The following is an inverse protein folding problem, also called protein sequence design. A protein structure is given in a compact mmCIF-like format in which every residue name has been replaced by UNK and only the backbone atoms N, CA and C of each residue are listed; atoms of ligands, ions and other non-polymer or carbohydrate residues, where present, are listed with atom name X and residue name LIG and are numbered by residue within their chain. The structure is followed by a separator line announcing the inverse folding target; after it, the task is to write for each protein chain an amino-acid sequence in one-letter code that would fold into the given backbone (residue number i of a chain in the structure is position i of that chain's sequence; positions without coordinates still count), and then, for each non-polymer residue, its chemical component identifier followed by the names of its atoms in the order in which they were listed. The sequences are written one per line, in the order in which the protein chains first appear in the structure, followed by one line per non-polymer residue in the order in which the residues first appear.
data_IF_478463462707
#
_entry.id   IF_478463462707
#
_cell.length_a   1.000
_cell.length_b   1.000
_cell.length_c   1.000
_cell.angle_alpha   90.00
_cell.angle_beta   90.00
_cell.angle_gamma   90.00
#
_symmetry.space_group_name_H-M   'P 1'
#
loop_
_entity.id
_entity.type
_entity.pdbx_description
1 polymer ?
#
# COMPACT_ATOMS: atom_id res chain seq x y z
N UNK A 1 45.24 -36.68 37.55
CA UNK A 1 46.43 -36.77 37.60
C UNK A 1 47.11 -35.31 39.07
N UNK A 2 46.72 -33.96 39.13
CA UNK A 2 46.88 -33.61 40.41
C UNK A 2 46.37 -34.39 41.06
N UNK A 3 44.60 -34.18 41.24
CA UNK A 3 44.52 -34.72 42.56
C UNK A 3 45.55 -35.92 42.77
N UNK A 4 45.22 -37.09 41.95
CA UNK A 4 46.06 -38.20 41.84
C UNK A 4 47.45 -38.23 43.20
N UNK A 5 48.08 -37.37 42.30
CA UNK A 5 49.76 -37.21 43.10
C UNK A 5 49.46 -36.40 44.16
N UNK A 6 48.59 -35.48 44.70
CA UNK A 6 48.29 -35.08 45.83
C UNK A 6 47.53 -36.07 46.72
N UNK A 7 47.04 -36.72 46.53
CA UNK A 7 46.31 -38.59 47.09
C UNK A 7 47.55 -39.17 47.44
N UNK A 8 48.12 -39.62 46.72
CA UNK A 8 49.93 -40.23 46.52
C UNK A 8 50.40 -39.16 47.61
N UNK A 9 50.81 -38.22 47.49
CA UNK A 9 51.77 -37.36 48.23
C UNK A 9 50.90 -37.81 49.78
N UNK A 10 49.84 -37.35 50.02
CA UNK A 10 48.91 -37.31 51.46
C UNK A 10 49.28 -38.89 52.25
N UNK A 11 49.15 -39.85 50.81
CA UNK A 11 49.66 -41.54 51.81
C UNK A 11 51.12 -41.31 52.36
N UNK A 12 52.06 -40.79 51.43
CA UNK A 12 53.25 -41.00 51.56
C UNK A 12 53.67 -40.01 52.99
N UNK A 13 53.09 -38.77 53.12
CA UNK A 13 53.40 -38.12 53.97
C UNK A 13 52.51 -38.82 55.30
N UNK A 14 51.66 -39.23 55.40
CA UNK A 14 51.35 -39.99 56.37
C UNK A 14 52.35 -41.38 56.67
N UNK A 15 52.03 -42.10 55.71
CA UNK A 15 53.63 -43.15 55.78
C UNK A 15 54.65 -42.45 56.91
N UNK A 16 55.19 -41.24 56.48
CA UNK A 16 56.34 -40.63 56.87
C UNK A 16 56.04 -40.10 58.23
N UNK A 17 54.38 -39.66 58.27
CA UNK A 17 54.70 -39.54 60.07
C UNK A 17 54.21 -40.45 60.67
N UNK A 18 53.99 -41.46 60.05
CA UNK A 18 54.16 -42.90 61.08
C UNK A 18 55.35 -43.06 61.30
N UNK A 19 56.28 -43.42 61.00
CA UNK A 19 57.63 -44.19 60.86
C UNK A 19 58.27 -42.72 61.56
N UNK A 20 58.31 -41.27 61.32
CA UNK A 20 58.80 -40.01 62.24
C UNK A 20 58.51 -40.31 63.93
N UNK A 21 56.62 -40.91 64.18
CA UNK A 21 56.47 -41.42 65.55
C UNK A 21 57.74 -42.31 65.86
N UNK A 22 57.66 -43.89 65.41
CA UNK A 22 58.62 -44.49 66.11
C UNK A 22 59.67 -44.56 66.25
N UNK A 23 60.34 -43.41 65.43
CA UNK A 23 61.70 -42.95 65.74
C UNK A 23 62.12 -42.26 67.13
N UNK A 24 60.73 -41.81 67.91
CA UNK A 24 61.00 -40.97 69.42
C UNK A 24 61.59 -39.84 69.03
N UNK A 25 62.51 -39.50 69.91
CA UNK A 25 63.33 -37.89 70.09
C UNK A 25 63.50 -37.74 68.91
N UNK A 26 64.03 -38.62 68.41
CA UNK A 26 65.11 -38.34 66.87
C UNK A 26 64.07 -37.94 65.81
N UNK A 27 62.79 -38.62 65.65
CA UNK A 27 61.80 -38.49 65.31
C UNK A 27 61.03 -36.74 64.59
N UNK A 28 61.23 -36.22 65.83
CA UNK A 28 60.23 -34.96 66.07
C UNK A 28 60.37 -34.03 64.79
N UNK A 29 61.99 -33.83 64.17
CA UNK A 29 61.56 -32.94 63.16
C UNK A 29 61.33 -33.63 61.74
N UNK A 30 61.10 -34.84 61.33
CA UNK A 30 60.55 -35.13 60.85
C UNK A 30 59.09 -35.37 60.78
N UNK A 31 58.95 -35.70 61.40
CA UNK A 31 56.90 -35.73 61.98
C UNK A 31 56.65 -34.29 61.64
N UNK A 32 57.00 -32.79 61.80
CA UNK A 32 56.97 -31.92 62.13
C UNK A 32 56.99 -31.95 60.11
N UNK A 33 57.94 -32.32 59.54
CA UNK A 33 57.55 -31.85 58.15
C UNK A 33 56.94 -32.66 57.40
N UNK A 34 56.50 -33.93 57.53
CA UNK A 34 55.69 -35.04 56.85
C UNK A 34 54.27 -34.42 57.51
N UNK A 35 53.89 -33.74 58.65
CA UNK A 35 52.59 -33.11 58.80
C UNK A 35 52.18 -31.95 58.34
N UNK A 36 53.64 -31.34 57.95
CA UNK A 36 52.93 -30.21 56.69
C UNK A 36 53.11 -30.48 55.17
N UNK A 37 53.72 -31.61 55.07
CA UNK A 37 53.90 -32.27 53.21
C UNK A 37 52.47 -32.66 53.31
N UNK A 38 51.83 -32.96 54.46
CA UNK A 38 50.11 -34.11 54.42
C UNK A 38 49.21 -32.58 54.31
N UNK A 39 49.34 -31.40 55.10
CA UNK A 39 48.70 -30.61 54.55
C UNK A 39 48.77 -29.68 53.60
N UNK A 40 49.63 -29.92 52.77
CA UNK A 40 49.61 -28.97 51.44
C UNK A 40 49.23 -29.76 50.68
N UNK A 41 49.44 -31.21 50.57
CA UNK A 41 49.01 -32.48 50.04
C UNK A 41 46.81 -32.42 49.25
N UNK A 42 46.66 -32.45 51.11
CA UNK A 42 44.98 -31.88 51.42
C UNK A 42 44.94 -30.85 50.67
N UNK A 43 45.32 -29.21 51.32
CA UNK A 43 45.60 -28.25 50.23
C UNK A 43 45.48 -28.26 48.84
N UNK A 44 46.14 -29.13 48.16
CA UNK A 44 46.40 -29.03 47.01
C UNK A 44 45.33 -29.88 46.08
N UNK A 45 45.05 -30.98 46.62
CA UNK A 45 43.72 -31.74 46.46
C UNK A 45 42.33 -31.18 46.29
N UNK A 46 41.79 -30.18 47.79
CA UNK A 46 41.23 -29.08 47.14
C UNK A 46 41.13 -27.69 46.60
N UNK A 47 41.95 -27.56 46.27
CA UNK A 47 42.63 -26.23 45.39
C UNK A 47 42.69 -27.20 44.02
N UNK A 48 43.23 -28.46 43.52
CA UNK A 48 42.32 -29.05 41.95
C UNK A 48 41.01 -29.69 41.80
N UNK A 49 40.32 -29.89 43.05
CA UNK A 49 38.87 -30.02 42.95
C UNK A 49 38.15 -28.89 42.90
N UNK A 50 38.33 -27.53 43.19
CA UNK A 50 37.86 -26.50 43.13
C UNK A 50 37.93 -25.79 41.54
N UNK A 51 38.87 -26.14 41.45
CA UNK A 51 39.33 -25.61 39.62
C UNK A 51 38.81 -27.03 38.89
N UNK A 52 38.60 -27.96 39.36
CA UNK A 52 37.67 -28.73 38.04
C UNK A 52 36.12 -28.28 37.99
N UNK A 53 35.62 -27.83 38.88
CA UNK A 53 34.04 -26.88 39.16
C UNK A 53 34.23 -26.32 38.55
N UNK A 54 35.21 -25.16 38.45
CA UNK A 54 35.57 -24.41 37.69
C UNK A 54 35.51 -24.28 36.21
N UNK A 55 36.40 -25.17 35.67
CA UNK A 55 36.22 -25.94 34.40
C UNK A 55 35.41 -26.15 34.25
N UNK A 56 34.40 -27.15 34.97
CA UNK A 56 33.27 -27.86 34.20
C UNK A 56 32.32 -26.63 33.64
N UNK A 57 32.01 -25.58 34.99
CA UNK A 57 31.33 -24.20 34.49
C UNK A 57 31.86 -23.92 33.52
N UNK A 58 32.89 -23.34 33.21
CA UNK A 58 33.21 -22.95 32.15
C UNK A 58 33.09 -23.51 30.68
N UNK A 59 32.97 -25.00 30.31
CA UNK A 59 32.85 -25.37 29.44
C UNK A 59 31.02 -25.79 29.22
N UNK A 60 30.36 -25.70 30.87
CA UNK A 60 28.53 -25.75 30.22
C UNK A 60 28.65 -24.20 29.78
N UNK A 61 29.13 -23.34 30.29
CA UNK A 61 28.90 -21.87 30.03
C UNK A 61 29.26 -21.60 28.08
N UNK A 62 30.78 -22.46 27.83
CA UNK A 62 30.56 -22.36 26.77
C UNK A 62 30.18 -23.19 25.84
N UNK A 63 28.91 -24.56 26.05
CA UNK A 63 28.08 -24.74 25.41
C UNK A 63 27.24 -24.21 24.73
N UNK A 64 26.48 -24.08 26.34
CA UNK A 64 25.24 -22.29 26.09
C UNK A 64 25.58 -21.39 25.32
N UNK A 65 26.81 -21.15 25.22
CA UNK A 65 27.18 -19.77 24.55
C UNK A 65 26.92 -20.34 22.98
N UNK A 66 27.51 -21.77 22.37
CA UNK A 66 27.54 -22.41 20.85
C UNK A 66 26.00 -22.39 20.79
N UNK A 67 25.43 -22.74 21.96
CA UNK A 67 23.38 -22.86 21.41
C UNK A 67 22.84 -21.48 21.17
N UNK A 68 23.30 -20.82 21.47
CA UNK A 68 22.57 -19.13 21.76
C UNK A 68 22.91 -18.94 20.25
N UNK A 69 24.53 -19.05 19.57
CA UNK A 69 24.86 -18.39 18.59
C UNK A 69 24.07 -19.20 17.53
N UNK A 70 24.15 -20.51 17.79
CA UNK A 70 23.54 -21.39 16.77
C UNK A 70 21.68 -21.09 16.79
N UNK A 71 21.08 -20.85 17.42
CA UNK A 71 19.72 -19.79 17.75
C UNK A 71 19.69 -18.77 16.94
N UNK A 72 20.21 -18.04 17.02
CA UNK A 72 20.51 -16.02 16.38
C UNK A 72 21.18 -16.13 14.97
N UNK A 73 21.89 -17.60 14.94
CA UNK A 73 21.79 -17.91 13.20
C UNK A 73 20.43 -18.19 12.37
N UNK A 74 19.83 -18.82 13.28
CA UNK A 74 18.55 -19.34 12.80
C UNK A 74 17.46 -18.49 12.92
N UNK A 75 17.58 -17.27 13.70
CA UNK A 75 16.85 -16.01 13.75
C UNK A 75 16.99 -15.18 12.56
N UNK A 76 18.35 -14.86 12.38
CA UNK A 76 18.94 -13.91 11.20
C UNK A 76 18.36 -14.60 9.96
N UNK A 77 18.52 -15.64 9.49
CA UNK A 77 17.90 -15.87 8.45
C UNK A 77 16.34 -16.16 8.59
N UNK A 78 15.49 -16.19 9.47
CA UNK A 78 14.31 -15.86 9.38
C UNK A 78 14.04 -14.60 9.24
N UNK A 79 14.82 -13.72 9.80
CA UNK A 79 14.87 -11.95 8.98
C UNK A 79 15.10 -11.56 8.00
N UNK A 80 15.88 -12.49 7.71
CA UNK A 80 16.86 -11.91 6.21
C UNK A 80 15.38 -12.35 5.05
N UNK A 81 14.77 -13.34 5.65
CA UNK A 81 13.52 -13.68 4.50
C UNK A 81 12.22 -12.59 4.23
N UNK A 82 12.33 -12.52 5.63
CA UNK A 82 11.13 -11.55 5.95
C UNK A 82 11.26 -10.29 5.80
N UNK A 83 12.60 -9.47 5.45
CA UNK A 83 13.32 -8.52 4.39
C UNK A 83 13.30 -8.38 3.11
N UNK A 84 13.81 -9.89 2.15
CA UNK A 84 13.15 -10.14 1.33
C UNK A 84 12.08 -9.97 0.76
N UNK A 85 10.95 -10.18 1.51
CA UNK A 85 9.25 -10.24 0.98
C UNK A 85 9.10 -9.37 1.45
N UNK A 86 9.68 -8.24 2.27
CA UNK A 86 9.20 -6.55 2.22
C UNK A 86 9.95 -6.01 0.72
N UNK A 87 10.87 -6.41 0.69
CA UNK A 87 11.90 -5.83 -0.73
C UNK A 87 10.56 -5.89 -1.85
N UNK A 88 10.14 -7.62 -1.77
CA UNK A 88 9.11 -7.87 -3.24
C UNK A 88 7.86 -6.85 -3.04
N UNK A 89 7.23 -6.82 -1.96
CA UNK A 89 6.22 -6.16 -1.20
C UNK A 89 6.47 -4.30 -2.46
N UNK A 90 7.80 -3.69 -1.72
CA UNK A 90 7.94 -2.53 -2.38
C UNK A 90 8.31 -2.17 -4.07
N UNK A 91 8.71 -3.21 -4.82
CA UNK A 91 8.74 -3.55 -5.57
C UNK A 91 7.34 -3.40 -6.68
N UNK A 92 6.54 -4.45 -6.25
CA UNK A 92 5.26 -4.25 -6.01
C UNK A 92 3.90 -3.35 -6.86
N UNK A 93 4.70 -2.34 -5.13
CA UNK A 93 3.95 -0.83 -5.03
C UNK A 93 4.31 0.18 -5.98
N UNK A 94 5.62 -0.06 -6.05
CA UNK A 94 6.27 1.09 -7.14
C UNK A 94 5.25 0.66 -8.21
N UNK A 95 4.95 -0.78 -9.40
CA UNK A 95 4.37 -0.51 -10.40
C UNK A 95 2.69 -0.24 -10.02
N UNK A 96 2.41 -0.71 -9.20
CA UNK A 96 1.30 0.07 -8.87
C UNK A 96 0.79 1.61 -8.89
N UNK A 97 2.39 2.34 -8.32
CA UNK A 97 1.88 3.54 -8.30
C UNK A 97 2.12 4.37 -10.26
N UNK A 98 2.97 3.58 -10.67
CA UNK A 98 3.01 3.90 -11.80
C UNK A 98 1.64 3.88 -12.96
N UNK A 99 1.07 2.68 -12.63
CA UNK A 99 -0.40 2.62 -13.10
C UNK A 99 -1.21 3.16 -12.84
N UNK A 100 -1.24 4.17 -11.93
CA UNK A 100 -2.05 4.98 -10.59
C UNK A 100 -1.42 6.22 -11.48
N UNK A 101 -0.54 6.71 -11.97
CA UNK A 101 -0.15 7.86 -12.99
C UNK A 101 -0.17 8.11 -13.98
N UNK A 102 -0.56 6.85 -14.76
CA UNK A 102 -0.90 6.68 -16.35
C UNK A 102 -2.45 6.74 -16.05
N UNK A 103 -3.19 6.20 -15.27
CA UNK A 103 -4.68 6.41 -15.19
C UNK A 103 -5.32 7.85 -15.10
N UNK A 104 -4.51 8.94 -14.06
CA UNK A 104 -4.97 9.88 -13.42
C UNK A 104 -4.38 10.45 -15.16
N UNK A 105 -3.48 10.54 -15.90
CA UNK A 105 -3.09 10.92 -17.32
C UNK A 105 -4.21 11.14 -18.08
N UNK A 106 -5.08 9.75 -18.20
CA UNK A 106 -5.66 9.35 -19.14
C UNK A 106 -7.04 10.23 -18.41
N UNK A 107 -7.24 10.31 -16.93
CA UNK A 107 -8.84 11.12 -16.53
C UNK A 107 -8.40 11.93 -17.09
N UNK A 108 -7.72 13.02 -16.75
CA UNK A 108 -7.11 14.26 -17.24
C UNK A 108 -7.68 14.59 -18.71
N UNK A 109 -6.92 13.81 -19.37
CA UNK A 109 -7.12 13.65 -20.85
C UNK A 109 -8.85 13.53 -21.12
N UNK A 110 -9.25 12.67 -20.77
CA UNK A 110 -10.91 12.45 -20.73
C UNK A 110 -12.07 13.35 -20.58
N UNK A 111 -11.26 14.01 -19.18
CA UNK A 111 -11.88 14.92 -18.64
C UNK A 111 -11.76 16.48 -19.71
N UNK A 112 -10.70 16.56 -19.97
CA UNK A 112 -10.25 17.47 -21.36
C UNK A 112 -11.23 17.71 -22.22
N UNK A 113 -11.15 16.70 -22.89
CA UNK A 113 -12.41 16.45 -24.15
C UNK A 113 -14.04 16.12 -23.85
N UNK A 114 -14.33 15.80 -22.52
CA UNK A 114 -15.55 15.95 -22.34
C UNK A 114 -16.10 17.53 -22.18
N UNK A 115 -15.11 18.60 -21.68
CA UNK A 115 -15.21 20.09 -21.68
C UNK A 115 -15.20 20.64 -23.38
N UNK A 116 -14.34 20.27 -23.89
CA UNK A 116 -14.73 20.53 -24.97
C UNK A 116 -16.24 20.16 -25.94
N UNK A 117 -16.47 19.01 -25.99
CA UNK A 117 -17.40 18.41 -26.26
C UNK A 117 -18.93 18.99 -25.57
N UNK A 118 -19.05 19.49 -24.26
CA UNK A 118 -19.66 20.03 -23.86
C UNK A 118 -19.76 21.70 -24.65
N UNK A 119 -18.37 22.22 -24.85
CA UNK A 119 -18.57 23.60 -25.27
C UNK A 119 -19.29 23.91 -26.54
N UNK A 120 -18.88 22.37 -27.69
CA UNK A 120 -19.86 22.24 -28.76
C UNK A 120 -20.91 22.09 -28.78
N UNK A 121 -21.54 21.56 -27.99
CA UNK A 121 -23.25 21.44 -27.30
C UNK A 121 -23.78 22.41 -27.16
N UNK A 122 -22.99 23.56 -26.38
CA UNK A 122 -23.77 24.61 -25.55
C UNK A 122 -23.85 25.29 -27.04
N UNK A 123 -22.58 25.86 -28.11
CA UNK A 123 -22.94 26.48 -29.04
C UNK A 123 -23.79 26.15 -29.67
N UNK A 124 -23.97 24.82 -29.98
CA UNK A 124 -25.03 24.10 -31.34
C UNK A 124 -26.41 24.26 -30.72
N UNK A 125 -26.58 23.91 -29.44
CA UNK A 125 -27.88 24.35 -28.28
C UNK A 125 -28.14 26.22 -28.60
N UNK A 126 -26.95 27.15 -29.02
CA UNK A 126 -27.94 28.42 -28.87
C UNK A 126 -27.86 29.03 -30.16
N UNK A 127 -27.31 28.15 -31.42
CA UNK A 127 -28.06 27.91 -32.82
C UNK A 127 -28.97 27.57 -32.69
N UNK A 128 -29.38 26.76 -32.54
CA UNK A 128 -31.12 26.13 -32.50
C UNK A 128 -32.00 27.16 -32.03
N UNK A 129 -31.50 28.06 -31.11
CA UNK A 129 -32.37 28.19 -30.55
C UNK A 129 -32.42 29.94 -30.77
N UNK A 130 -31.77 30.38 -31.51
CA UNK A 130 -31.73 31.24 -32.99
C UNK A 130 -32.33 31.46 -34.12
N UNK A 131 -32.09 29.85 -35.15
CA UNK A 131 -32.70 29.21 -35.69
C UNK A 131 -34.43 29.15 -35.40
N UNK A 132 -34.98 28.61 -34.21
CA UNK A 132 -35.84 28.51 -33.98
C UNK A 132 -36.48 30.37 -33.56
N UNK A 133 -35.88 31.35 -33.16
CA UNK A 133 -36.55 32.35 -32.82
C UNK A 133 -36.96 32.93 -34.14
N UNK A 134 -35.89 32.59 -35.31
CA UNK A 134 -35.93 33.52 -36.52
C UNK A 134 -37.60 32.51 -37.70
N UNK A 135 -37.41 31.28 -37.35
CA UNK A 135 -38.79 30.78 -37.68
C UNK A 135 -39.88 30.93 -37.07
N UNK A 136 -39.97 31.35 -35.88
CA UNK A 136 -41.16 31.73 -35.29
C UNK A 136 -41.64 33.41 -35.83
N UNK A 137 -40.45 34.44 -36.00
CA UNK A 137 -40.80 35.34 -36.87
C UNK A 137 -41.59 35.22 -38.30
N UNK A 138 -40.55 34.39 -38.75
CA UNK A 138 -41.18 34.01 -40.17
C UNK A 138 -42.44 33.54 -40.59
N UNK A 139 -42.88 32.76 -39.36
CA UNK A 139 -44.27 31.88 -39.04
C UNK A 139 -45.56 33.38 -38.95
N UNK A 140 -45.01 34.13 -38.09
CA UNK A 140 -45.62 35.48 -37.89
C UNK A 140 -45.82 36.43 -39.07
N UNK A 141 -44.53 36.33 -39.80
CA UNK A 141 -44.83 37.19 -41.27
C UNK A 141 -45.70 36.56 -42.10
N UNK A 142 -45.52 35.29 -42.51
CA UNK A 142 -46.48 34.63 -43.48
C UNK A 142 -48.21 34.70 -42.73
N UNK A 143 -47.89 34.08 -41.08
CA UNK A 143 -49.91 34.56 -40.68
C UNK A 143 -50.64 36.02 -41.35
N UNK A 144 -49.39 36.66 -41.03
CA UNK A 144 -50.03 38.04 -41.45
C UNK A 144 -50.14 38.40 -42.83
N UNK A 145 -49.39 38.00 -44.09
CA UNK A 145 -49.34 38.08 -45.22
C UNK A 145 -50.53 37.14 -45.61
N UNK A 146 -51.04 36.00 -44.65
CA UNK A 146 -51.90 34.93 -45.20
C UNK A 146 -53.64 35.94 -45.34
N UNK A 147 -53.67 36.91 -44.05
CA UNK A 147 -54.70 37.40 -43.54
C UNK A 147 -55.01 38.80 -44.42
N UNK A 148 -53.96 39.33 -44.70
CA UNK A 148 -54.01 39.98 -46.14
C UNK A 148 -54.47 39.53 -47.33
N UNK A 149 -54.00 38.64 -47.69
CA UNK A 149 -54.63 37.34 -48.74
C UNK A 149 -55.79 37.16 -49.10
N UNK A 150 -56.75 36.80 -48.08
CA UNK A 150 -57.53 36.40 -47.58
C UNK A 150 -58.57 37.73 -47.77
N UNK A 151 -58.46 39.05 -47.01
CA UNK A 151 -59.08 39.94 -47.34
C UNK A 151 -59.32 40.62 -48.63
N UNK A 152 -58.03 40.20 -50.00
CA UNK A 152 -57.82 40.35 -50.97
C UNK A 152 -58.85 39.68 -51.88
N UNK A 153 -58.98 37.96 -51.27
CA UNK A 153 -59.85 37.45 -51.66
C UNK A 153 -61.24 37.88 -51.53
N UNK A 154 -61.34 37.82 -50.91
CA UNK A 154 -63.25 38.25 -50.12
C UNK A 154 -63.29 39.61 -50.56
N UNK A 155 -62.48 40.80 -51.12
CA UNK A 155 -62.68 42.13 -51.71
C UNK A 155 -63.09 41.52 -53.30
N UNK A 156 -62.22 40.68 -53.50
CA UNK A 156 -62.52 39.98 -55.20
C UNK A 156 -63.72 39.63 -55.64
N UNK A 157 -64.14 38.77 -54.67
CA UNK A 157 -65.62 38.22 -54.43
C UNK A 157 -66.41 39.14 -54.56
N UNK A 158 -66.55 40.14 -53.51
CA UNK A 158 -67.06 41.27 -53.40
C UNK A 158 -67.71 42.01 -55.05
N UNK A 159 -66.63 42.65 -55.56
CA UNK A 159 -66.17 42.96 -56.56
C UNK A 159 -66.97 42.42 -57.58
N UNK A 160 -66.36 41.04 -57.90
CA UNK A 160 -67.53 39.87 -58.96
C UNK A 160 -68.82 39.90 -58.71
N UNK A 161 -69.17 39.83 -57.50
CA UNK A 161 -70.77 39.84 -56.79
C UNK A 161 -71.12 40.84 -57.88
N UNK A 162 -70.68 42.23 -57.85
CA UNK A 162 -71.35 43.42 -57.98
C UNK A 162 -71.15 43.49 -59.56
N UNK A 163 -70.17 42.97 -60.02
CA UNK A 163 -70.18 43.15 -61.57
C UNK A 163 -71.40 42.37 -62.19
N UNK A 164 -71.67 41.13 -61.78
CA UNK A 164 -72.88 40.16 -61.78
C UNK A 164 -74.16 40.88 -61.99
N UNK A 165 -74.00 41.64 -60.84
CA UNK A 165 -75.73 42.33 -60.63
C UNK A 165 -75.73 43.54 -61.50
N UNK A 166 -74.68 44.18 -62.00
CA UNK A 166 -74.56 45.21 -62.96
C UNK A 166 -74.77 45.07 -64.25
N UNK A 167 -74.45 43.45 -64.87
CA UNK A 167 -74.61 42.86 -65.75
C UNK A 167 -76.25 42.35 -66.14
N UNK A 168 -76.37 41.78 -65.01
CA UNK A 168 -78.14 41.79 -64.79
C UNK A 168 -78.94 43.08 -65.25
N UNK A 169 -78.50 43.78 -64.78
CA UNK A 169 -79.09 45.26 -64.86
C UNK A 169 -79.21 45.77 -65.95
N UNK A 170 -77.72 45.76 -66.41
CA UNK A 170 -77.85 45.71 -68.48
C UNK A 170 -78.24 45.25 -69.29
N UNK A 171 -78.23 44.24 -69.48
CA UNK A 171 -79.16 42.92 -69.62
C UNK A 171 -80.83 43.30 -69.84
N UNK A 172 -81.31 43.71 -68.64
CA UNK A 172 -82.68 44.31 -68.26
C UNK A 172 -82.78 45.46 -69.00
N UNK A 173 -81.94 46.17 -69.14
CA UNK A 173 -81.79 47.91 -69.47
C UNK A 173 -82.14 47.47 -71.15
N UNK A 174 -81.31 46.51 -71.90
CA UNK A 174 -80.83 46.41 -73.42
C UNK A 174 -82.71 45.37 -73.70
N UNK A 175 -83.52 44.72 -72.92
CA UNK A 175 -84.49 44.20 -73.07
C UNK A 175 -85.50 45.46 -72.74
N UNK A 176 -85.55 46.43 -72.37
CA UNK A 176 -86.58 47.55 -72.68
C UNK A 176 -86.56 48.32 -73.64
N UNK A 177 -85.13 47.97 -74.44
CA UNK A 177 -85.09 48.80 -76.33
C UNK A 177 -85.23 48.29 -77.05
N UNK A 178 -85.22 46.32 -77.00
CA UNK A 178 -85.88 45.48 -77.54
C UNK A 178 -87.42 45.77 -78.05
N UNK A 179 -88.17 46.48 -78.40
CA UNK A 179 -89.56 46.28 -79.23
C UNK A 179 -89.15 46.09 -80.22
#
# INVERSE_FOLDING_TARGET
MIEDISVQTNLLALNASIEAACAGSHGKGFAVVAQEVRKLAEQSSRAAGEIHKKIEAVQEGSTHAIETVSEAGGHIMTQTEAVRETEMVFVNQEDVIIKMEEAIAQMVHSVHTANQEKDAVVQTAGHIAEEARASAASCEEVQGRTRTQLSTIEGVAAASEQLASLNEELIQAIRQFQI
#
